data_IF_590196661983
#
_entry.id   IF_590196661983
#
_cell.length_a   1.000
_cell.length_b   1.000
_cell.length_c   1.000
_cell.angle_alpha   90.00
_cell.angle_beta   90.00
_cell.angle_gamma   90.00
#
_symmetry.space_group_name_H-M   'P 1'
#
loop_
_entity.id
_entity.type
_entity.pdbx_description
1 polymer ?
#
# COMPACT_ATOMS: atom_id res chain seq x y z
N UNK A 1 41.50 -55.12 23.23
CA UNK A 1 40.22 -54.05 23.04
C UNK A 1 39.85 -53.78 21.70
N UNK A 2 39.26 -54.02 20.74
CA UNK A 2 39.80 -53.79 18.93
C UNK A 2 39.07 -52.25 19.02
N UNK A 3 39.41 -51.38 18.28
CA UNK A 3 39.29 -50.25 18.31
C UNK A 3 38.20 -50.65 16.64
N UNK A 4 37.14 -50.11 17.00
CA UNK A 4 36.21 -49.71 15.85
C UNK A 4 36.48 -48.40 14.69
N UNK A 5 36.93 -48.91 13.44
CA UNK A 5 37.59 -47.81 12.37
C UNK A 5 36.16 -47.08 12.33
N UNK A 6 37.05 -45.35 12.71
CA UNK A 6 35.86 -44.44 12.33
C UNK A 6 36.03 -43.92 10.83
N UNK A 7 34.57 -44.35 10.76
CA UNK A 7 34.65 -44.24 9.02
C UNK A 7 34.83 -42.66 8.69
N UNK A 8 35.61 -42.14 8.35
CA UNK A 8 35.59 -40.68 8.00
C UNK A 8 34.76 -40.16 6.57
N UNK A 9 34.41 -38.85 6.58
CA UNK A 9 33.51 -38.64 5.41
C UNK A 9 34.27 -38.45 4.02
N UNK A 10 34.39 -39.01 3.05
CA UNK A 10 35.29 -38.87 1.87
C UNK A 10 34.96 -37.43 1.52
N UNK A 11 36.18 -36.77 0.36
CA UNK A 11 36.59 -35.44 -0.26
C UNK A 11 35.04 -35.54 -1.47
N UNK A 12 34.82 -37.01 -1.75
CA UNK A 12 33.87 -36.62 -3.06
C UNK A 12 32.57 -36.82 -2.58
N UNK A 13 32.14 -37.27 -1.35
CA UNK A 13 30.90 -37.29 -0.65
C UNK A 13 30.54 -35.84 -0.54
N UNK A 14 31.61 -35.20 0.46
CA UNK A 14 30.89 -33.37 0.67
C UNK A 14 30.88 -33.10 -0.91
N UNK A 15 32.07 -32.79 -1.71
CA UNK A 15 31.70 -32.14 -3.39
C UNK A 15 30.82 -32.91 -4.04
N UNK A 16 29.91 -34.14 -3.73
CA UNK A 16 28.67 -34.09 -4.20
C UNK A 16 27.63 -33.47 -3.91
N UNK A 17 27.78 -33.71 -2.56
CA UNK A 17 26.44 -32.42 -1.68
C UNK A 17 26.63 -31.44 -2.04
N UNK A 18 27.85 -30.80 -1.97
CA UNK A 18 27.78 -29.10 -2.47
C UNK A 18 27.42 -28.41 -3.85
N UNK A 19 27.71 -29.49 -4.88
CA UNK A 19 27.33 -29.51 -6.23
C UNK A 19 25.34 -29.44 -6.09
N UNK A 20 25.18 -30.68 -5.21
CA UNK A 20 23.51 -30.59 -5.28
C UNK A 20 23.19 -29.79 -4.51
N UNK A 21 23.49 -29.11 -3.27
CA UNK A 21 23.06 -28.09 -2.55
C UNK A 21 23.53 -26.90 -4.29
N UNK A 22 23.88 -26.62 -4.16
CA UNK A 22 24.23 -25.27 -5.33
C UNK A 22 23.07 -25.28 -6.59
N UNK A 23 22.53 -26.29 -7.15
CA UNK A 23 21.54 -26.61 -7.86
C UNK A 23 20.18 -26.59 -7.08
N UNK A 24 20.06 -26.69 -6.08
CA UNK A 24 18.72 -26.70 -5.28
C UNK A 24 18.73 -25.12 -4.24
N UNK A 25 19.66 -24.70 -4.64
CA UNK A 25 20.13 -23.31 -3.82
C UNK A 25 19.46 -21.82 -5.31
N UNK A 26 20.00 -22.71 -6.44
CA UNK A 26 19.75 -21.72 -7.40
C UNK A 26 18.35 -21.58 -8.03
N UNK A 27 17.50 -23.03 -7.83
CA UNK A 27 15.97 -22.89 -7.95
C UNK A 27 15.22 -22.07 -6.91
N UNK A 28 15.62 -22.40 -6.04
CA UNK A 28 14.93 -21.09 -4.76
C UNK A 28 15.09 -20.61 -4.82
N UNK A 29 16.43 -19.61 -5.03
CA UNK A 29 15.88 -18.37 -5.22
C UNK A 29 15.37 -17.63 -6.13
N UNK A 30 15.32 -18.25 -7.22
CA UNK A 30 13.92 -17.37 -8.47
C UNK A 30 13.07 -17.83 -8.09
N UNK A 31 11.88 -18.76 -7.41
CA UNK A 31 10.77 -18.98 -6.69
C UNK A 31 10.59 -17.89 -5.55
N UNK A 32 11.80 -17.92 -5.13
CA UNK A 32 11.03 -17.17 -3.56
C UNK A 32 11.17 -15.29 -3.85
N UNK A 33 11.29 -14.73 -4.68
CA UNK A 33 11.69 -13.61 -5.43
C UNK A 33 9.57 -13.23 -5.45
N UNK A 34 9.34 -14.23 -6.29
CA UNK A 34 7.98 -13.95 -6.27
C UNK A 34 7.24 -14.26 -5.51
N UNK A 35 7.49 -14.96 -4.54
CA UNK A 35 6.09 -15.55 -3.31
C UNK A 35 6.64 -13.90 -2.44
N UNK A 36 7.50 -13.57 -2.04
CA UNK A 36 7.77 -12.33 -1.29
C UNK A 36 6.70 -10.99 -1.82
N UNK A 37 7.00 -10.96 -3.36
CA UNK A 37 6.77 -10.19 -3.76
C UNK A 37 4.45 -10.21 -4.04
N UNK A 38 4.42 -11.45 -4.35
CA UNK A 38 3.12 -11.54 -3.43
C UNK A 38 2.62 -11.41 -2.19
N UNK A 39 3.27 -11.50 -1.18
CA UNK A 39 3.10 -11.14 -0.05
C UNK A 39 2.90 -9.65 0.61
N UNK A 40 4.08 -9.13 -0.30
CA UNK A 40 4.21 -7.71 -0.56
C UNK A 40 2.59 -7.05 -0.97
N UNK A 41 2.37 -7.56 -1.86
CA UNK A 41 1.26 -7.16 -2.31
C UNK A 41 -0.43 -7.42 -1.94
N UNK A 42 -0.72 -8.60 -1.46
CA UNK A 42 -1.45 -8.37 0.27
C UNK A 42 -1.31 -7.53 1.04
N UNK A 43 0.23 -7.36 1.62
CA UNK A 43 0.05 -6.40 2.58
C UNK A 43 -0.37 -4.69 1.97
N UNK A 44 -0.22 -4.59 0.83
CA UNK A 44 -0.87 -3.54 0.23
C UNK A 44 -2.28 -3.26 0.29
N UNK A 45 -2.89 -4.50 -0.04
CA UNK A 45 -4.03 -4.68 -0.29
C UNK A 45 -4.73 -4.94 1.37
N UNK A 46 -4.53 -5.38 2.05
CA UNK A 46 -4.62 -4.91 3.48
C UNK A 46 -4.35 -3.74 3.70
N UNK A 47 -3.82 -2.95 4.01
CA UNK A 47 -3.26 -1.40 3.66
C UNK A 47 -4.93 -0.72 3.43
N UNK A 48 -5.32 -1.13 2.21
CA UNK A 48 -6.39 -0.48 1.73
C UNK A 48 -7.35 -0.57 2.32
N UNK A 49 -7.91 -1.92 2.85
CA UNK A 49 -8.75 -2.03 3.39
C UNK A 49 -9.02 -1.01 4.73
N UNK A 50 -8.09 -1.03 5.57
CA UNK A 50 -7.72 -0.27 6.55
C UNK A 50 -7.81 0.77 6.22
N UNK A 51 -7.62 1.54 5.53
CA UNK A 51 -8.06 3.32 4.77
C UNK A 51 -9.49 3.19 4.73
N UNK A 52 -9.88 2.24 4.29
CA UNK A 52 -11.17 2.12 3.77
C UNK A 52 -12.42 2.01 4.46
N UNK A 53 -12.15 1.28 6.14
CA UNK A 53 -12.58 1.52 7.33
C UNK A 53 -12.24 2.82 8.18
N UNK A 54 -10.89 3.32 7.70
CA UNK A 54 -10.69 4.62 8.38
C UNK A 54 -11.83 5.77 7.43
N UNK A 55 -12.09 5.69 5.94
CA UNK A 55 -12.64 6.54 6.00
C UNK A 55 -14.14 6.50 6.14
N UNK A 56 -14.66 5.19 6.60
CA UNK A 56 -16.21 4.92 6.60
C UNK A 56 -16.25 5.04 7.82
N UNK A 57 -15.69 5.15 8.90
CA UNK A 57 -15.82 5.89 10.31
C UNK A 57 -15.53 6.75 10.41
N UNK A 58 -15.06 7.83 9.64
CA UNK A 58 -15.15 9.16 9.36
C UNK A 58 -16.46 9.95 8.41
N UNK A 59 -16.86 9.19 7.65
CA UNK A 59 -18.23 9.75 7.31
C UNK A 59 -19.30 9.08 8.43
N UNK A 60 -18.95 8.03 9.17
CA UNK A 60 -20.06 7.96 10.17
C UNK A 60 -20.51 9.23 11.14
N UNK A 61 -19.28 9.76 11.79
CA UNK A 61 -19.27 10.83 12.53
C UNK A 61 -19.47 12.39 11.96
N UNK A 62 -18.64 12.73 10.68
CA UNK A 62 -18.91 13.82 10.51
C UNK A 62 -19.37 13.94 8.68
N UNK A 63 -20.15 12.76 8.47
CA UNK A 63 -20.99 13.01 7.04
C UNK A 63 -20.00 13.29 6.11
N UNK A 64 -18.79 13.12 5.84
CA UNK A 64 -17.88 13.30 4.90
C UNK A 64 -16.51 12.55 5.20
N UNK A 65 -15.88 12.17 3.54
CA UNK A 65 -14.49 11.55 3.22
C UNK A 65 -13.42 12.28 4.09
N UNK A 66 -12.22 11.47 4.20
CA UNK A 66 -11.43 12.69 4.50
C UNK A 66 -10.23 12.20 3.70
N UNK A 67 -8.78 13.41 3.67
CA UNK A 67 -7.56 13.12 3.24
C UNK A 67 -6.73 12.39 3.57
N UNK A 68 -5.98 11.67 3.10
CA UNK A 68 -4.39 11.19 4.17
C UNK A 68 -3.65 12.27 4.63
N UNK A 69 -3.15 12.35 5.59
CA UNK A 69 -2.42 13.67 6.73
C UNK A 69 -1.59 13.02 7.64
N UNK A 70 -0.12 13.62 7.72
CA UNK A 70 0.52 13.51 8.91
C UNK A 70 1.15 14.26 9.48
N UNK A 71 1.59 13.92 10.25
CA UNK A 71 2.40 15.31 11.74
C UNK A 71 1.05 16.49 12.56
N UNK A 72 0.40 15.64 11.87
CA UNK A 72 -0.74 16.53 13.31
C UNK A 72 -1.32 15.35 14.26
N UNK A 73 -1.92 15.99 15.45
CA UNK A 73 -2.89 15.02 16.56
C UNK A 73 -4.17 15.07 16.24
N UNK A 74 -4.72 13.90 17.14
CA UNK A 74 -6.28 13.93 16.94
C UNK A 74 -6.72 14.73 17.20
N UNK A 75 -5.90 15.76 18.57
CA UNK A 75 -6.67 16.70 19.21
C UNK A 75 -7.06 18.05 18.94
N UNK A 76 -5.84 18.20 17.65
CA UNK A 76 -6.41 19.11 16.72
C UNK A 76 -5.98 19.03 15.01
N UNK A 77 -6.66 17.77 14.61
CA UNK A 77 -6.47 17.42 13.72
C UNK A 77 -7.05 18.23 12.11
N UNK A 78 -6.06 18.90 11.43
CA UNK A 78 -6.15 19.96 10.15
C UNK A 78 -7.35 19.66 9.29
N UNK A 79 -8.12 18.66 9.38
CA UNK A 79 -9.45 18.46 8.42
C UNK A 79 -8.65 18.63 6.53
N UNK A 80 -9.35 19.41 6.14
CA UNK A 80 -8.36 18.67 4.67
C UNK A 80 -9.88 18.37 3.49
N UNK A 81 -9.44 18.51 2.04
CA UNK A 81 -10.09 18.62 0.80
C UNK A 81 -9.40 18.35 -0.27
N UNK A 82 -9.61 17.27 -1.27
CA UNK A 82 -8.94 17.33 -2.48
C UNK A 82 -8.18 15.95 -2.03
N UNK A 83 -6.72 16.77 -2.44
CA UNK A 83 -5.36 15.83 -2.78
C UNK A 83 -4.71 15.49 -1.13
N UNK A 84 -4.64 14.70 -0.98
CA UNK A 84 -3.95 13.87 0.35
C UNK A 84 -2.69 13.93 0.29
N UNK A 85 -1.68 13.81 1.51
CA UNK A 85 -0.18 13.73 1.42
C UNK A 85 0.13 12.09 1.25
N UNK A 86 0.84 11.78 0.12
CA UNK A 86 1.20 10.84 0.39
C UNK A 86 1.91 10.02 1.39
N UNK A 87 1.86 8.98 2.03
CA UNK A 87 1.90 8.49 3.09
C UNK A 87 2.41 7.09 2.56
N UNK A 88 4.34 7.36 3.39
CA UNK A 88 4.95 5.99 3.11
C UNK A 88 5.24 5.46 4.82
N UNK A 89 5.15 4.24 4.61
CA UNK A 89 5.40 3.69 5.64
C UNK A 89 6.63 3.11 6.14
N UNK A 90 7.48 2.67 7.09
CA UNK A 90 6.42 2.48 8.41
C UNK A 90 6.03 3.86 9.34
N UNK A 91 4.77 4.01 9.77
CA UNK A 91 4.18 5.62 10.01
C UNK A 91 3.62 4.81 11.38
N UNK A 92 3.41 5.67 12.44
CA UNK A 92 2.76 5.19 13.87
C UNK A 92 1.39 6.09 13.20
N UNK A 93 0.25 6.11 13.89
CA UNK A 93 -0.76 6.26 13.95
C UNK A 93 -0.69 8.15 14.71
N UNK A 94 -1.79 9.12 14.50
CA UNK A 94 -1.61 10.05 15.32
C UNK A 94 -2.80 9.40 16.68
N UNK A 95 -2.13 10.12 17.68
CA UNK A 95 -3.12 10.30 18.78
C UNK A 95 -3.21 11.55 19.24
N UNK A 96 -4.06 11.46 20.38
CA UNK A 96 -4.13 13.30 21.22
C UNK A 96 -2.96 13.68 21.24
N UNK A 97 -1.75 13.00 21.74
CA UNK A 97 -0.64 13.72 22.25
C UNK A 97 0.34 13.51 21.60
N UNK A 98 0.28 12.35 20.50
CA UNK A 98 1.77 12.10 19.53
C UNK A 98 1.13 12.49 17.75
N UNK A 99 1.88 13.36 17.51
CA UNK A 99 1.71 13.28 15.72
C UNK A 99 1.89 12.02 15.04
N UNK A 100 1.01 11.75 14.22
CA UNK A 100 1.01 10.41 13.34
C UNK A 100 0.15 10.89 11.67
N UNK A 101 0.42 9.56 11.45
CA UNK A 101 -0.63 9.38 10.22
C UNK A 101 -2.14 9.25 11.01
N UNK A 102 -3.03 10.16 9.56
CA UNK A 102 -4.41 10.06 10.22
C UNK A 102 -5.16 9.92 8.69
N UNK A 103 -6.16 9.96 8.92
CA UNK A 103 -7.51 10.34 7.62
C UNK A 103 -7.68 11.26 8.02
N UNK A 104 -8.07 12.33 7.61
CA UNK A 104 -8.97 13.54 8.42
C UNK A 104 -9.63 14.22 7.49
N UNK A 105 -10.99 14.79 7.73
CA UNK A 105 -11.88 15.58 6.60
C UNK A 105 -12.62 16.24 7.65
N UNK A 106 -13.30 17.88 6.54
CA UNK A 106 -13.55 18.71 7.29
C UNK A 106 -15.22 18.76 6.68
N UNK A 107 -16.48 18.53 6.90
CA UNK A 107 -17.41 19.09 6.55
C UNK A 107 -18.05 20.38 5.44
N UNK A 108 -19.19 20.56 5.20
CA UNK A 108 -19.72 22.01 4.84
C UNK A 108 -20.60 22.43 6.02
N UNK A 109 -20.51 21.82 6.94
CA UNK A 109 -20.86 22.92 8.22
C UNK A 109 -18.99 22.75 9.32
N UNK A 110 -18.26 23.13 8.39
CA UNK A 110 -16.59 23.16 9.01
C UNK A 110 -16.51 22.84 10.53
N UNK A 111 -17.48 21.02 10.45
CA UNK A 111 -17.22 20.17 11.60
C UNK A 111 -15.94 19.18 10.95
N UNK A 112 -14.40 19.28 11.66
CA UNK A 112 -13.45 18.43 11.71
C UNK A 112 -13.39 17.00 12.41
N UNK A 113 -13.00 16.33 11.59
CA UNK A 113 -13.01 15.18 12.59
C UNK A 113 -11.63 14.07 12.06
N UNK A 114 -10.79 13.57 12.70
CA UNK A 114 -9.94 12.35 12.22
C UNK A 114 -10.24 11.24 12.71
N UNK A 115 -9.34 10.20 11.87
CA UNK A 115 -9.37 8.80 12.24
C UNK A 115 -8.04 8.60 12.07
N UNK A 116 -7.21 7.92 13.41
CA UNK A 116 -5.94 7.29 13.17
C UNK A 116 -5.91 6.42 12.21
N UNK A 117 -4.69 6.67 11.28
CA UNK A 117 -4.71 5.50 10.91
C UNK A 117 -2.93 4.83 10.86
N UNK A 118 -2.64 3.84 11.47
CA UNK A 118 -0.98 3.22 11.18
C UNK A 118 -0.31 2.62 9.81
N UNK A 119 0.93 2.99 9.17
CA UNK A 119 1.21 2.48 7.72
C UNK A 119 2.49 1.64 8.06
N UNK A 120 1.72 0.44 7.35
CA UNK A 120 2.84 -0.77 7.49
C UNK A 120 4.18 -0.18 6.55
N UNK A 121 5.45 -0.88 6.91
CA UNK A 121 6.59 -1.17 6.38
C UNK A 121 6.27 -1.36 5.09
N UNK A 122 7.18 -0.11 4.11
CA UNK A 122 7.03 -0.17 2.57
C UNK A 122 5.55 0.32 2.14
N UNK A 123 5.03 0.63 2.36
CA UNK A 123 3.49 0.63 1.89
C UNK A 123 3.35 1.90 1.62
N UNK A 124 3.09 2.78 0.88
CA UNK A 124 2.81 4.02 0.16
C UNK A 124 1.58 3.95 -0.54
N UNK A 125 0.87 5.00 0.00
CA UNK A 125 -0.45 5.12 0.23
C UNK A 125 -1.28 6.76 0.35
N UNK A 126 -2.02 7.04 -0.52
CA UNK A 126 -3.04 8.60 -0.56
C UNK A 126 -4.42 8.00 -0.95
N UNK A 127 -4.71 8.87 0.00
CA UNK A 127 -6.93 9.24 0.06
C UNK A 127 -6.72 10.41 -0.25
N UNK A 128 -7.79 10.82 -1.39
CA UNK A 128 -7.74 12.32 -1.94
C UNK A 128 -9.77 12.54 -1.73
N UNK A 129 -10.51 13.26 -1.62
CA UNK A 129 -11.50 13.59 -1.69
C UNK A 129 -11.83 14.24 -3.27
N UNK A 130 -13.14 14.56 -3.36
CA UNK A 130 -13.18 14.98 -4.44
C UNK A 130 -13.16 17.02 -4.75
N UNK A 131 -12.88 17.73 -3.23
CA UNK A 131 -12.29 18.58 -3.52
C UNK A 131 -13.29 20.01 -3.23
N UNK A 132 -14.69 19.30 -3.41
CA UNK A 132 -15.61 19.85 -2.95
C UNK A 132 -16.66 19.74 -1.58
N UNK A 133 -17.28 18.88 -1.53
CA UNK A 133 -17.43 18.58 0.04
C UNK A 133 -17.55 17.19 0.37
N UNK A 134 -16.92 16.70 -0.09
CA UNK A 134 -15.69 15.58 0.36
C UNK A 134 -17.00 14.21 0.40
N UNK A 135 -17.76 14.72 -0.53
CA UNK A 135 -18.69 13.70 -0.80
C UNK A 135 -18.23 12.09 -1.38
N UNK A 136 -16.80 12.32 -1.86
CA UNK A 136 -16.35 11.31 -2.97
C UNK A 136 -14.96 10.89 -2.32
N UNK A 137 -14.46 9.76 -2.14
CA UNK A 137 -12.97 9.30 -1.74
C UNK A 137 -12.37 8.50 -2.72
N UNK A 138 -10.77 8.63 -2.99
CA UNK A 138 -10.15 7.81 -3.84
C UNK A 138 -9.31 7.44 -2.93
N UNK A 139 -8.69 6.32 -2.98
CA UNK A 139 -7.46 5.63 -2.25
C UNK A 139 -6.77 4.84 -3.25
N UNK A 140 -5.33 5.09 -3.00
CA UNK A 140 -4.81 4.38 -3.43
C UNK A 140 -3.09 3.54 -3.11
N UNK A 141 -3.24 2.68 -2.88
CA UNK A 141 -2.07 1.80 -2.04
C UNK A 141 -1.17 1.20 -2.84
N UNK A 142 -0.05 0.82 -2.43
CA UNK A 142 1.05 0.25 -3.36
C UNK A 142 2.39 -0.27 -2.06
N UNK A 143 2.76 -1.24 -2.47
CA UNK A 143 3.76 -1.63 -1.92
C UNK A 143 5.63 -1.43 -2.58
N UNK A 144 6.42 -0.64 -1.66
CA UNK A 144 7.03 -0.21 -2.48
C UNK A 144 7.66 -1.41 -3.73
N UNK A 145 8.00 -2.45 -2.68
CA UNK A 145 9.02 -3.91 -3.54
C UNK A 145 7.84 -4.86 -4.20
N UNK A 146 6.28 -4.30 -4.18
CA UNK A 146 5.39 -4.53 -4.79
C UNK A 146 5.11 -4.35 -6.48
N UNK A 147 4.76 -5.47 -7.53
CA UNK A 147 4.41 -4.88 -8.88
C UNK A 147 2.84 -4.12 -9.16
N UNK A 148 1.94 -4.31 -8.04
CA UNK A 148 0.77 -3.71 -8.39
C UNK A 148 0.32 -2.95 -7.35
N UNK A 149 -0.12 -1.56 -8.28
CA UNK A 149 -0.90 -0.55 -7.02
C UNK A 149 -2.34 -0.81 -6.99
N UNK A 150 -3.17 -0.92 -6.08
CA UNK A 150 -4.98 -0.92 -6.03
C UNK A 150 -5.26 0.28 -5.48
N UNK A 151 -6.49 0.70 -6.10
CA UNK A 151 -7.51 1.29 -5.33
C UNK A 151 -8.61 1.03 -5.21
N UNK A 152 -9.43 2.08 -4.78
CA UNK A 152 -10.79 2.25 -4.56
C UNK A 152 -11.43 3.44 -4.58
N UNK A 153 -12.49 3.52 -4.95
CA UNK A 153 -13.46 4.57 -5.09
C UNK A 153 -15.04 4.44 -4.26
N UNK A 154 -15.23 5.40 -3.77
CA UNK A 154 -16.17 5.43 -2.82
C UNK A 154 -17.55 5.27 -3.52
N UNK A 155 -17.75 5.81 -4.98
CA UNK A 155 -19.00 5.97 -5.87
C UNK A 155 -19.07 4.63 -6.03
N UNK A 156 -18.11 3.57 -6.18
CA UNK A 156 -18.80 2.19 -6.57
C UNK A 156 -18.27 1.26 -6.07
N UNK A 157 -19.72 0.93 -5.10
CA UNK A 157 -19.47 0.08 -3.80
C UNK A 157 -19.33 -1.55 -4.40
N UNK A 158 -18.22 -2.12 -3.64
CA UNK A 158 -17.76 -3.17 -3.46
C UNK A 158 -16.78 -3.43 -4.35
N UNK A 159 -16.17 -2.48 -5.17
CA UNK A 159 -15.33 -2.60 -6.44
C UNK A 159 -13.68 -2.12 -6.25
N UNK A 160 -12.76 -3.13 -5.94
CA UNK A 160 -11.65 -2.54 -5.95
C UNK A 160 -10.73 -2.80 -7.14
N UNK A 161 -9.82 -1.70 -7.78
CA UNK A 161 -8.89 -1.68 -8.69
C UNK A 161 -7.94 -1.82 -8.52
N UNK A 162 -7.01 -2.23 -9.77
CA UNK A 162 -5.93 -2.68 -9.71
C UNK A 162 -4.93 -2.26 -10.85
N UNK A 163 -3.76 -2.00 -10.91
CA UNK A 163 -2.92 -1.99 -12.23
C UNK A 163 -1.62 -2.27 -11.67
N UNK A 164 -1.15 -3.14 -12.63
CA UNK A 164 0.47 -3.74 -12.46
C UNK A 164 1.36 -3.17 -13.45
N UNK A 165 2.75 -3.06 -12.88
CA UNK A 165 3.51 -2.83 -13.36
C UNK A 165 5.09 -3.48 -13.20
N UNK A 166 5.48 -4.83 -14.03
CA UNK A 166 6.95 -5.29 -13.15
C UNK A 166 8.06 -4.17 -12.90
N UNK A 167 8.04 -3.54 -13.72
CA UNK A 167 9.21 -1.92 -13.93
C UNK A 167 9.00 -1.10 -12.38
N UNK A 168 8.03 -1.45 -11.20
CA UNK A 168 7.10 -0.65 -10.29
C UNK A 168 7.96 -1.03 -9.14
N UNK A 169 8.97 -2.31 -8.95
CA UNK A 169 9.49 -3.23 -7.85
C UNK A 169 10.80 -2.43 -7.54
N UNK A 170 10.27 -2.07 -6.18
CA UNK A 170 11.47 -1.13 -5.74
C UNK A 170 11.55 0.31 -5.98
N UNK A 171 10.68 0.86 -6.47
CA UNK A 171 10.18 1.92 -7.29
C UNK A 171 9.26 2.63 -5.60
N UNK A 172 9.93 3.91 -5.73
CA UNK A 172 8.81 4.99 -4.96
C UNK A 172 9.07 5.33 -3.68
N UNK A 173 8.80 6.08 -2.74
CA UNK A 173 9.51 7.01 -1.45
C UNK A 173 8.66 6.32 -0.32
N UNK A 174 8.83 5.95 0.35
CA UNK A 174 8.67 4.71 1.78
C UNK A 174 8.62 5.94 3.17
N UNK A 175 8.05 7.16 3.00
CA UNK A 175 8.73 8.10 3.88
C UNK A 175 7.39 9.41 3.62
N UNK A 176 7.86 10.65 4.21
CA UNK A 176 6.53 11.33 4.65
C UNK A 176 7.44 13.32 3.69
N UNK A 177 7.07 13.44 2.86
CA UNK A 177 6.15 12.70 1.72
C UNK A 177 6.79 11.98 1.07
N UNK A 178 5.83 10.83 0.76
CA UNK A 178 6.05 10.02 0.19
C UNK A 178 5.86 10.01 -1.25
N UNK A 179 6.29 9.04 -2.23
CA UNK A 179 5.98 9.11 -3.69
C UNK A 179 5.53 7.73 -4.34
N UNK A 180 4.77 8.03 -4.92
CA UNK A 180 4.18 6.76 -6.05
C UNK A 180 5.79 6.24 -7.20
N UNK A 181 5.59 5.30 -7.72
CA UNK A 181 6.40 4.89 -8.80
C UNK A 181 6.64 5.94 -9.67
N UNK A 182 7.53 5.88 -10.50
CA UNK A 182 7.55 6.83 -11.74
C UNK A 182 6.30 6.23 -12.62
N UNK A 183 5.54 6.97 -13.52
CA UNK A 183 4.81 6.65 -14.29
C UNK A 183 2.94 5.88 -14.16
N UNK A 184 3.09 5.46 -12.26
CA UNK A 184 1.69 5.50 -12.03
C UNK A 184 1.28 6.80 -12.43
N UNK A 185 -0.08 6.20 -12.83
CA UNK A 185 -1.17 7.28 -13.23
C UNK A 185 -2.36 6.87 -12.08
N UNK A 186 -2.49 8.28 -10.97
CA UNK A 186 -3.44 8.11 -10.21
C UNK A 186 -4.72 9.49 -10.75
N UNK A 187 -6.11 8.68 -11.08
CA UNK A 187 -6.79 9.76 -11.69
C UNK A 187 -7.11 10.80 -10.54
N UNK A 188 -7.92 11.90 -11.21
CA UNK A 188 -8.14 12.83 -10.18
C UNK A 188 -9.38 12.27 -9.15
N UNK A 189 -9.86 12.38 -7.52
CA UNK A 189 -11.07 11.75 -7.43
C UNK A 189 -12.35 12.96 -7.66
N UNK A 190 -13.64 12.99 -8.41
CA UNK A 190 -14.56 13.75 -8.77
C UNK A 190 -15.67 12.89 -8.13
N UNK A 191 -16.71 14.00 -7.95
CA UNK A 191 -18.14 13.58 -7.52
C UNK A 191 -18.79 12.61 -7.80
N UNK A 192 -19.55 11.64 -7.35
CA UNK A 192 -20.57 11.24 -8.44
C UNK A 192 -19.89 10.35 -9.52
N UNK A 193 -19.01 10.01 -9.30
CA UNK A 193 -18.18 9.04 -10.52
C UNK A 193 -17.37 8.17 -10.21
N UNK A 194 -16.95 7.28 -11.59
CA UNK A 194 -16.42 6.09 -11.68
C UNK A 194 -15.04 6.43 -11.62
N UNK A 195 -14.28 6.84 -11.24
CA UNK A 195 -13.12 7.89 -11.67
C UNK A 195 -11.83 6.96 -12.23
N UNK A 196 -11.77 5.53 -11.79
CA UNK A 196 -11.24 4.52 -12.23
C UNK A 196 -11.40 4.01 -13.47
N UNK A 197 -12.90 4.63 -13.93
CA UNK A 197 -13.15 3.46 -15.02
C UNK A 197 -12.59 4.17 -16.44
N UNK A 198 -11.73 3.60 -17.30
CA UNK A 198 -11.09 3.72 -18.55
C UNK A 198 -9.26 4.40 -18.14
N UNK A 199 -9.82 4.70 -16.81
CA UNK A 199 -8.23 5.10 -16.75
C UNK A 199 -7.28 4.35 -16.95
N UNK A 200 -6.10 5.67 -17.44
CA UNK A 200 -4.51 5.00 -17.46
C UNK A 200 -4.33 5.23 -16.14
N UNK A 201 -3.24 3.84 -15.97
CA UNK A 201 -3.09 3.72 -14.38
C UNK A 201 -1.36 3.66 -14.82
N UNK A 202 -0.56 3.75 -16.24
CA UNK A 202 0.66 2.94 -16.43
C UNK A 202 1.46 1.89 -16.50
N UNK A 203 0.40 0.93 -16.26
CA UNK A 203 0.46 -0.46 -16.35
C UNK A 203 1.13 -1.12 -17.59
N UNK A 204 1.48 -2.44 -17.19
CA UNK A 204 1.93 -3.56 -18.27
C UNK A 204 1.94 -4.78 -17.87
N UNK A 205 1.45 -5.45 -18.80
CA UNK A 205 0.75 -5.35 -20.18
C UNK A 205 -0.03 -4.30 -20.39
N UNK A 206 -1.10 -4.61 -19.40
CA UNK A 206 -2.78 -3.83 -19.04
C UNK A 206 -2.16 -1.93 -19.01
N UNK A 207 -2.37 -1.07 -19.79
CA UNK A 207 -2.15 0.16 -19.41
C UNK A 207 -3.44 0.96 -18.26
N UNK A 208 -4.48 0.40 -18.47
CA UNK A 208 -5.36 1.12 -17.53
C UNK A 208 -5.73 0.44 -16.44
N UNK A 209 -6.16 1.23 -15.51
CA UNK A 209 -6.74 0.27 -14.49
C UNK A 209 -7.91 -0.72 -14.40
N UNK A 210 -7.94 -2.13 -13.59
CA UNK A 210 -9.38 -2.67 -14.12
C UNK A 210 -9.66 -3.34 -12.84
N UNK A 211 -10.94 -3.22 -12.78
CA UNK A 211 -11.54 -4.33 -11.17
C UNK A 211 -11.50 -5.52 -11.43
N UNK A 212 -11.46 -6.08 -10.41
CA UNK A 212 -11.82 -7.78 -10.12
C UNK A 212 -13.12 -7.66 -9.93
#
# INVERSE_FOLDING_TARGET
MPYLPKNGFTLIELIVVIAIMSIIAALAVASYKTYVMIARNASALAQLNVVKNAQAALVEEIQCYGVSVFGATLSNPPGGSGIGTILGGPLISASTKTPGAMITGQNSNNITSAVPLTVGNGIILRADTDGGNNSSCLIVVKHVNGDTAYGNDSDIVGVNYWVRNPAWVGQGVAGVPGAFPPGLQIPPCTNDKNDFQNASGGGAPTPNWTYR
#
